data_IF_186707770243
#
_entry.id   IF_186707770243
#
_cell.length_a   1.000
_cell.length_b   1.000
_cell.length_c   1.000
_cell.angle_alpha   90.00
_cell.angle_beta   90.00
_cell.angle_gamma   90.00
#
_symmetry.space_group_name_H-M   'P 1'
#
loop_
_entity.id
_entity.type
_entity.pdbx_description
1 polymer ?
#
# COMPACT_ATOMS: atom_id res chain seq x y z
N UNK A 1 -19.57 6.21 -7.16
CA UNK A 1 -18.20 6.53 -8.27
C UNK A 1 -18.66 7.79 -9.16
N UNK A 2 -17.70 8.56 -9.06
CA UNK A 2 -17.65 9.54 -9.95
C UNK A 2 -16.42 10.04 -10.88
N UNK A 3 -16.14 10.74 -11.88
CA UNK A 3 -15.12 11.13 -13.00
C UNK A 3 -15.05 12.41 -12.80
N UNK A 4 -14.28 12.98 -12.85
CA UNK A 4 -13.75 14.47 -13.40
C UNK A 4 -12.47 14.58 -14.20
N UNK A 5 -12.91 15.04 -15.43
CA UNK A 5 -11.62 15.80 -16.32
C UNK A 5 -11.10 17.04 -16.01
N UNK A 6 -9.54 16.95 -16.35
CA UNK A 6 -8.82 18.49 -15.87
C UNK A 6 -8.02 18.16 -17.32
N UNK A 7 -7.24 19.29 -17.22
CA UNK A 7 -6.61 20.03 -18.05
C UNK A 7 -6.98 19.20 -19.59
N UNK A 8 -8.32 20.03 -20.36
CA UNK A 8 -8.68 19.23 -21.51
C UNK A 8 -8.63 17.77 -21.66
N UNK A 9 -9.03 17.47 -20.71
CA UNK A 9 -9.47 15.84 -20.99
C UNK A 9 -8.65 15.02 -21.10
N UNK A 10 -6.82 15.68 -20.92
CA UNK A 10 -6.04 14.82 -20.10
C UNK A 10 -5.39 14.42 -19.02
N UNK A 11 -6.24 14.45 -17.97
CA UNK A 11 -6.31 14.09 -16.54
C UNK A 11 -7.54 13.15 -16.75
N UNK A 12 -8.00 12.20 -15.58
CA UNK A 12 -9.62 11.76 -15.24
C UNK A 12 -9.07 11.28 -13.91
N UNK A 13 -9.72 12.04 -12.98
CA UNK A 13 -9.72 11.73 -11.42
C UNK A 13 -11.02 10.56 -11.45
N UNK A 14 -10.76 9.69 -11.06
CA UNK A 14 -11.88 8.65 -10.22
C UNK A 14 -11.73 8.33 -8.78
N UNK A 15 -13.38 8.79 -8.61
CA UNK A 15 -13.16 8.86 -7.26
C UNK A 15 -14.21 7.28 -6.65
N UNK A 16 -13.58 6.85 -5.66
CA UNK A 16 -14.51 5.79 -5.52
C UNK A 16 -13.38 4.57 -5.05
N UNK A 17 -14.11 3.07 -4.59
CA UNK A 17 -12.78 2.09 -4.50
C UNK A 17 -12.28 1.81 -5.65
N UNK A 18 -10.47 1.45 -6.06
CA UNK A 18 -10.29 1.10 -6.48
C UNK A 18 -10.32 -0.46 -7.37
N UNK A 19 -11.21 -0.87 -6.93
CA UNK A 19 -10.95 -2.24 -7.37
C UNK A 19 -12.45 -2.41 -8.08
N UNK A 20 -13.84 -1.21 -7.56
CA UNK A 20 -14.54 -1.12 -8.21
C UNK A 20 -14.92 -0.25 -9.40
N UNK A 21 -13.60 0.71 -9.37
CA UNK A 21 -13.25 1.72 -10.46
C UNK A 21 -12.80 0.79 -11.47
N UNK A 22 -11.91 0.18 -11.59
CA UNK A 22 -10.96 -0.71 -12.38
C UNK A 22 -11.78 -1.78 -13.25
N UNK A 23 -12.76 -2.32 -12.57
CA UNK A 23 -13.88 -2.65 -13.17
C UNK A 23 -14.50 -2.21 -14.61
N UNK A 24 -14.72 -0.35 -14.40
CA UNK A 24 -15.43 0.15 -15.11
C UNK A 24 -14.81 0.22 -16.45
N UNK A 25 -13.08 0.18 -16.15
CA UNK A 25 -12.08 0.72 -17.28
C UNK A 25 -11.99 -0.12 -18.18
N UNK A 26 -12.14 0.24 -19.60
CA UNK A 26 -11.86 -0.53 -20.42
C UNK A 26 -10.63 -1.42 -20.51
N UNK A 27 -10.81 -2.69 -21.38
CA UNK A 27 -9.88 -3.75 -21.11
C UNK A 27 -8.85 -2.94 -22.08
N UNK A 28 -7.15 -3.13 -21.73
CA UNK A 28 -5.98 -2.81 -22.74
C UNK A 28 -6.18 -1.35 -22.79
N UNK A 29 -6.41 -1.02 -21.93
CA UNK A 29 -6.29 0.67 -22.53
C UNK A 29 -5.12 1.83 -21.68
N UNK A 30 -4.51 0.86 -20.99
CA UNK A 30 -3.27 1.94 -20.15
C UNK A 30 -2.45 1.33 -20.97
N UNK A 31 -1.37 2.25 -20.92
CA UNK A 31 0.08 2.66 -21.40
C UNK A 31 1.30 2.07 -20.05
N UNK A 32 0.52 2.15 -19.24
CA UNK A 32 1.20 1.63 -17.73
C UNK A 32 1.08 2.00 -16.40
N UNK A 33 1.20 1.38 -15.30
CA UNK A 33 0.54 1.53 -14.60
C UNK A 33 1.58 2.19 -13.21
N UNK A 34 1.41 3.18 -12.15
CA UNK A 34 2.05 3.68 -11.63
C UNK A 34 1.36 3.16 -10.24
N UNK A 35 1.32 2.28 -8.82
CA UNK A 35 0.84 2.49 -7.54
C UNK A 35 1.65 2.61 -6.21
N UNK A 36 1.20 2.76 -5.31
CA UNK A 36 1.74 2.52 -4.09
C UNK A 36 0.66 2.14 -2.92
N UNK A 37 0.68 0.41 -2.77
CA UNK A 37 -0.89 0.13 -2.26
C UNK A 37 -0.31 0.39 -1.18
N UNK A 38 -1.35 0.05 0.12
CA UNK A 38 -0.98 -0.55 1.14
C UNK A 38 0.04 -1.48 1.35
N UNK A 39 0.64 -1.53 2.03
CA UNK A 39 2.39 -2.33 2.51
C UNK A 39 2.02 -3.11 4.36
N UNK A 40 0.59 -3.38 4.40
CA UNK A 40 0.04 -4.09 5.15
C UNK A 40 1.21 -4.51 6.25
N UNK A 41 1.61 -3.47 6.83
CA UNK A 41 2.27 -3.05 7.99
C UNK A 41 2.04 -4.00 9.40
N UNK A 42 2.45 -5.12 9.88
CA UNK A 42 1.83 -5.89 11.02
C UNK A 42 1.72 -4.86 12.13
N UNK A 43 2.79 -4.08 12.14
CA UNK A 43 2.74 -3.44 13.51
C UNK A 43 1.58 -2.35 13.66
N UNK A 44 1.32 -1.85 12.30
CA UNK A 44 -0.26 -0.88 12.22
C UNK A 44 -0.91 -1.89 12.93
N UNK A 45 -1.51 -3.08 12.06
CA UNK A 45 -2.41 -4.45 12.27
C UNK A 45 -2.59 -4.30 13.81
N UNK A 46 -1.27 -4.96 14.53
CA UNK A 46 -1.32 -5.26 15.86
C UNK A 46 -1.64 -4.31 16.74
N UNK A 47 -1.17 -2.80 16.53
CA UNK A 47 -1.99 -1.68 17.34
C UNK A 47 -3.25 -1.62 17.45
N UNK A 48 -3.98 -1.60 16.03
CA UNK A 48 -5.36 -1.41 15.96
C UNK A 48 -5.85 -2.61 16.53
N UNK A 49 -6.07 -3.74 16.37
CA UNK A 49 -6.36 -5.34 16.91
C UNK A 49 -6.39 -4.72 19.10
N UNK A 50 -5.08 -4.04 19.30
CA UNK A 50 -5.30 -4.26 20.71
C UNK A 50 -6.45 -2.87 20.86
N UNK A 51 -6.87 -2.27 21.09
CA UNK A 51 -7.47 -0.92 20.30
C UNK A 51 -8.58 -1.21 20.63
N UNK A 52 -9.33 -2.30 21.12
CA UNK A 52 -11.01 -2.42 22.03
C UNK A 52 -11.11 -1.61 23.29
N UNK A 53 -9.63 -1.22 23.75
CA UNK A 53 -9.58 -0.68 25.13
C UNK A 53 -10.13 0.82 24.51
N UNK A 54 -11.07 1.34 25.25
CA UNK A 54 -11.88 2.31 25.41
C UNK A 54 -10.56 3.10 26.93
N UNK A 55 -9.75 3.60 26.26
CA UNK A 55 -9.23 4.04 27.92
C UNK A 55 -9.10 5.74 27.93
N UNK A 56 -10.17 6.18 28.68
CA UNK A 56 -10.54 7.53 28.40
C UNK A 56 -9.52 8.57 29.30
N UNK A 57 -8.39 8.14 29.54
CA UNK A 57 -7.74 8.74 30.14
C UNK A 57 -5.73 9.31 30.13
N UNK A 58 -5.95 8.70 28.84
CA UNK A 58 -4.35 9.34 28.13
C UNK A 58 -4.11 11.07 27.23
N UNK A 59 -3.58 11.60 28.48
CA UNK A 59 -3.01 13.16 27.90
C UNK A 59 -3.09 13.50 26.25
N UNK A 60 -4.17 14.69 25.74
CA UNK A 60 -4.55 14.57 24.40
C UNK A 60 -3.23 15.57 24.13
N UNK A 61 -1.74 15.52 24.07
CA UNK A 61 -0.95 16.15 23.37
C UNK A 61 0.50 15.15 23.60
N UNK A 62 0.65 14.58 22.51
CA UNK A 62 2.45 14.32 22.54
C UNK A 62 2.40 13.87 20.75
N UNK A 63 3.67 13.82 20.21
CA UNK A 63 3.90 13.76 18.62
C UNK A 63 3.68 11.97 18.43
N UNK A 64 3.55 11.06 19.10
CA UNK A 64 3.02 9.71 19.37
C UNK A 64 1.48 9.14 18.84
N UNK A 65 0.70 10.20 19.27
CA UNK A 65 -0.70 10.32 18.94
C UNK A 65 -1.10 10.42 17.27
N UNK A 66 -0.16 10.80 16.73
CA UNK A 66 -0.31 10.64 15.27
C UNK A 66 -0.01 9.25 14.45
N UNK A 67 0.19 8.42 15.40
CA UNK A 67 0.96 7.45 14.86
C UNK A 67 0.20 5.87 15.05
N UNK A 68 -0.81 6.06 16.19
CA UNK A 68 -2.03 5.36 16.43
C UNK A 68 -3.05 5.26 15.64
N UNK A 69 -3.60 5.83 14.84
CA UNK A 69 -5.12 5.65 13.56
C UNK A 69 -4.33 5.73 12.08
N UNK A 70 -3.07 5.39 11.91
CA UNK A 70 -2.96 5.23 10.60
C UNK A 70 -2.49 6.59 9.68
N UNK A 71 -1.95 7.21 8.21
CA UNK A 71 -2.22 8.17 8.28
C UNK A 71 -3.49 8.73 7.81
N UNK A 72 -3.87 10.02 8.18
CA UNK A 72 -5.02 10.49 8.01
C UNK A 72 -6.08 10.14 8.50
N UNK A 73 -6.26 9.15 10.26
CA UNK A 73 -6.58 8.08 10.82
C UNK A 73 -7.59 7.37 10.08
N UNK A 74 -7.50 6.63 9.24
CA UNK A 74 -7.84 5.95 8.50
C UNK A 74 -6.96 4.33 7.85
N UNK A 75 -7.54 3.55 8.43
CA UNK A 75 -7.07 2.17 8.64
C UNK A 75 -6.75 1.41 7.51
N UNK A 76 -6.49 2.39 6.22
CA UNK A 76 -6.11 1.87 4.93
C UNK A 76 -5.05 0.94 5.14
N UNK A 77 -3.67 1.08 5.51
CA UNK A 77 -2.78 0.30 5.33
C UNK A 77 -2.58 -0.65 6.10
N UNK A 78 -3.41 -1.34 6.46
CA UNK A 78 -3.82 -2.74 7.75
C UNK A 78 -4.58 -3.85 6.56
N UNK A 79 -4.82 -3.57 5.80
CA UNK A 79 -5.54 -4.13 4.09
C UNK A 79 -4.38 -4.96 3.82
N UNK A 80 -4.52 -6.35 3.35
CA UNK A 80 -3.72 -7.18 2.52
C UNK A 80 -4.06 -7.08 1.02
N UNK A 81 -4.80 -6.35 0.22
CA UNK A 81 -5.06 -6.04 -1.10
C UNK A 81 -4.19 -6.53 -1.69
N UNK A 82 -2.74 -5.60 -1.65
CA UNK A 82 -1.35 -5.94 -2.01
C UNK A 82 -1.10 -7.14 -2.83
N UNK A 83 -1.76 -7.92 -1.46
CA UNK A 83 -0.85 -9.37 -1.76
C UNK A 83 -2.05 -10.38 -2.33
N UNK A 84 -3.06 -10.00 -2.58
CA UNK A 84 -4.39 -10.64 -3.50
C UNK A 84 -4.28 -11.10 -4.84
N UNK A 85 -3.99 -11.56 -5.36
CA UNK A 85 -3.69 -12.33 -7.20
C UNK A 85 -5.09 -11.49 -7.71
N UNK A 86 -6.13 -11.36 -7.07
CA UNK A 86 -7.34 -10.81 -8.01
C UNK A 86 -7.15 -9.41 -8.04
N UNK A 87 -6.62 -8.51 -7.02
CA UNK A 87 -5.98 -7.01 -7.28
C UNK A 87 -5.46 -7.15 -8.63
N UNK A 88 -4.17 -7.86 -8.82
CA UNK A 88 -3.49 -7.78 -9.53
C UNK A 88 -3.67 -8.24 -10.99
N UNK A 89 -4.37 -9.32 -11.15
CA UNK A 89 -5.59 -9.32 -12.58
C UNK A 89 -5.87 -8.47 -13.12
N UNK A 90 -7.12 -7.67 -11.89
CA UNK A 90 -7.95 -6.38 -12.32
C UNK A 90 -6.57 -5.16 -13.32
N UNK A 91 -5.79 -5.02 -12.76
CA UNK A 91 -4.85 -3.83 -13.02
C UNK A 91 -4.40 -4.46 -14.36
N UNK A 92 -4.12 -5.73 -14.18
CA UNK A 92 -3.65 -6.71 -15.63
C UNK A 92 -4.53 -6.38 -16.86
N UNK A 93 -6.06 -6.54 -16.73
CA UNK A 93 -7.04 -6.35 -17.44
C UNK A 93 -6.78 -5.45 -18.65
N UNK A 94 -6.77 -4.66 -17.31
CA UNK A 94 -6.48 -2.66 -18.03
C UNK A 94 -5.12 -2.25 -18.76
N UNK A 95 -4.23 -2.73 -18.34
CA UNK A 95 -3.13 -2.65 -19.26
C UNK A 95 -2.96 -3.10 -20.74
N UNK A 96 -2.42 -2.45 -21.26
CA UNK A 96 -2.06 -3.41 -22.63
C UNK A 96 -0.80 -4.12 -22.57
N UNK A 97 -1.03 -5.15 -23.70
CA UNK A 97 0.31 -6.28 -23.91
C UNK A 97 1.50 -5.11 -23.76
N UNK A 98 2.67 -5.63 -23.58
CA UNK A 98 4.15 -5.00 -22.97
C UNK A 98 4.09 -3.63 -22.01
N UNK A 99 2.59 -3.11 -21.38
CA UNK A 99 2.56 -2.06 -20.59
C UNK A 99 3.91 -1.95 -19.56
N UNK A 100 4.03 -1.63 -18.28
CA UNK A 100 4.97 -1.93 -17.66
C UNK A 100 4.36 -1.02 -15.98
N UNK A 101 4.58 -2.08 -14.90
CA UNK A 101 4.07 -1.58 -13.98
C UNK A 101 5.07 -1.17 -12.78
N UNK A 102 5.13 -0.33 -12.00
CA UNK A 102 5.95 -0.13 -10.98
C UNK A 102 4.95 0.25 -9.69
N UNK A 103 4.89 -0.85 -8.92
CA UNK A 103 4.77 -1.25 -7.52
C UNK A 103 5.30 -0.47 -6.46
N UNK A 104 5.18 0.24 -5.58
CA UNK A 104 5.61 0.59 -4.49
C UNK A 104 5.87 -0.52 -3.34
N UNK A 105 6.43 -0.48 -2.62
CA UNK A 105 6.81 -1.26 -1.31
C UNK A 105 7.54 -1.16 -0.21
N UNK A 106 7.17 -1.65 0.68
CA UNK A 106 8.27 -1.89 2.01
C UNK A 106 9.08 -3.14 2.05
N UNK A 107 10.52 -2.75 2.47
CA UNK A 107 11.46 -3.81 2.54
C UNK A 107 11.29 -5.23 3.28
N UNK A 108 10.12 -5.07 4.19
CA UNK A 108 9.55 -6.69 4.19
C UNK A 108 8.43 -7.48 4.22
N UNK A 109 7.45 -6.67 2.90
CA UNK A 109 6.39 -7.40 2.58
C UNK A 109 6.91 -7.01 0.41
N UNK A 110 7.68 -6.60 0.22
CA UNK A 110 7.53 -6.29 -1.37
C UNK A 110 7.81 -7.97 -1.74
N UNK A 111 8.24 -8.99 -0.95
CA UNK A 111 8.21 -10.17 -1.83
C UNK A 111 7.06 -11.09 -1.81
N UNK A 112 5.84 -10.69 -1.08
CA UNK A 112 4.97 -11.45 -1.22
C UNK A 112 4.10 -10.76 -2.29
N UNK A 113 4.25 -9.32 -2.35
CA UNK A 113 3.68 -8.36 -3.33
C UNK A 113 3.84 -9.19 -5.06
N UNK A 114 5.23 -9.58 -4.73
CA UNK A 114 6.05 -9.56 -5.83
C UNK A 114 5.68 -11.21 -6.72
N UNK A 115 5.39 -12.01 -5.26
CA UNK A 115 4.53 -13.34 -5.89
C UNK A 115 3.36 -12.98 -6.28
N UNK A 116 2.25 -12.17 -5.47
CA UNK A 116 1.22 -11.52 -6.29
C UNK A 116 0.84 -11.03 -7.68
N UNK A 117 2.07 -9.92 -7.79
CA UNK A 117 1.85 -9.66 -9.35
C UNK A 117 2.38 -10.82 -10.53
N UNK A 118 3.37 -11.93 -9.96
CA UNK A 118 4.10 -13.02 -11.29
C UNK A 118 2.55 -13.48 -11.10
N UNK A 119 1.94 -13.80 -10.15
CA UNK A 119 0.70 -15.26 -10.42
C UNK A 119 -0.81 -14.56 -11.06
N UNK A 120 -0.48 -13.05 -10.93
CA UNK A 120 -1.63 -12.67 -11.63
C UNK A 120 -1.36 -12.57 -13.35
N UNK A 121 0.09 -12.85 -13.61
CA UNK A 121 0.47 -12.92 -15.03
C UNK A 121 1.35 -11.77 -15.79
N UNK A 122 1.87 -11.02 -14.67
CA UNK A 122 3.20 -10.14 -15.08
C UNK A 122 4.45 -10.99 -14.99
N UNK A 123 5.70 -10.01 -15.66
CA UNK A 123 6.76 -10.74 -15.93
C UNK A 123 7.76 -9.93 -15.19
N UNK A 124 8.13 -10.26 -13.49
CA UNK A 124 8.99 -9.63 -12.69
C UNK A 124 10.01 -9.03 -13.33
N UNK A 125 10.46 -7.79 -12.98
CA UNK A 125 12.29 -7.43 -13.41
C UNK A 125 12.94 -7.27 -11.81
N UNK A 126 14.14 -7.44 -12.22
CA UNK A 126 15.33 -6.35 -10.96
C UNK A 126 14.40 -5.35 -10.39
N UNK A 127 14.49 -5.59 -9.13
CA UNK A 127 13.84 -5.11 -8.24
C UNK A 127 15.08 -3.16 -7.67
N UNK A 128 14.37 -2.19 -7.98
CA UNK A 128 14.71 -0.84 -7.96
C UNK A 128 14.76 -0.44 -6.65
N UNK A 129 15.77 0.07 -5.95
CA UNK A 129 15.54 0.89 -5.12
C UNK A 129 15.36 2.53 -4.79
N UNK A 130 14.57 2.94 -4.01
CA UNK A 130 14.02 4.01 -3.96
C UNK A 130 14.79 4.81 -2.81
N UNK A 131 16.01 5.34 -2.69
CA UNK A 131 17.15 5.87 -1.82
C UNK A 131 16.57 7.14 -1.36
N UNK A 132 16.40 7.57 -0.47
CA UNK A 132 16.50 8.66 0.28
C UNK A 132 17.41 9.21 1.43
N UNK A 133 17.74 10.16 1.75
CA UNK A 133 19.09 10.80 2.97
C UNK A 133 17.79 11.18 4.02
N UNK A 134 16.72 10.88 4.44
CA UNK A 134 15.56 11.14 5.40
C UNK A 134 14.60 9.83 5.44
N UNK A 135 15.01 9.38 6.62
CA UNK A 135 14.15 7.87 7.44
C UNK A 135 14.64 7.77 8.80
N UNK A 136 13.33 6.77 9.58
CA UNK A 136 13.61 6.59 10.59
C UNK A 136 14.10 5.42 11.06
N UNK A 137 15.41 5.41 11.65
CA UNK A 137 15.80 3.94 11.58
C UNK A 137 14.70 2.51 11.83
N UNK A 138 15.27 1.36 11.11
CA UNK A 138 13.81 -0.02 11.07
C UNK A 138 14.49 -0.74 12.00
N UNK A 139 15.69 -0.33 12.70
CA UNK A 139 16.29 -1.32 13.47
C UNK A 139 15.61 -1.72 14.71
N UNK A 140 15.47 -2.93 15.16
CA UNK A 140 14.27 -3.62 16.08
C UNK A 140 15.43 -3.90 17.24
N UNK A 141 15.49 -3.28 18.31
CA UNK A 141 16.01 -3.99 19.43
C UNK A 141 15.26 -5.46 20.02
N UNK A 142 16.24 -6.31 19.85
CA UNK A 142 15.53 -7.62 20.20
C UNK A 142 16.20 -7.59 21.68
N UNK A 143 15.30 -7.75 22.25
CA UNK A 143 15.01 -7.97 24.31
C UNK A 143 15.43 -9.63 24.57
N UNK A 144 16.50 -9.84 24.70
CA UNK A 144 16.86 -11.11 25.42
C UNK A 144 16.94 -11.12 26.63
N UNK A 145 16.03 -11.90 27.81
CA UNK A 145 16.18 -11.80 28.97
C UNK A 145 17.56 -12.04 29.03
N UNK A 146 18.32 -10.93 30.66
CA UNK A 146 20.21 -10.94 30.46
C UNK A 146 20.86 -10.53 29.72
N UNK A 147 20.71 -9.97 28.56
CA UNK A 147 21.52 -8.65 27.89
C UNK A 147 21.04 -7.25 27.81
N UNK A 148 22.31 -6.93 28.59
CA UNK A 148 22.14 -5.36 28.77
C UNK A 148 23.23 -4.70 27.99
N UNK A 149 22.51 -4.39 26.41
CA UNK A 149 23.60 -3.84 25.73
C UNK A 149 23.05 -2.71 25.61
#
# INVERSE_FOLDING_TARGET
>A
MSAETYLNGKVTLHCGDCLAVMDTLEENSFDSCIVDPPYHLQSIVKRFAKTGRTDSTRTKSGPHQRTANGFMNKMWDGGDIAFQVSTWKKVYRVLKPGAYIVAFSSSVTFGRMSVAIEDAGFINRPLTGWIFGQGFPKAHRVHAPGWEG
#
